data_IF_459969932254
#
_entry.id   IF_459969932254
#
_cell.length_a   1.000
_cell.length_b   1.000
_cell.length_c   1.000
_cell.angle_alpha   90.00
_cell.angle_beta   90.00
_cell.angle_gamma   90.00
#
_symmetry.space_group_name_H-M   'P 1'
#
loop_
_entity.id
_entity.type
_entity.pdbx_description
1 polymer ?
#
# COMPACT_ATOMS: atom_id res chain seq x y z
N UNK A 1 9.58 31.60 21.86
CA UNK A 1 8.97 30.39 21.38
C UNK A 1 8.58 30.67 19.94
N UNK A 2 9.78 30.18 18.95
CA UNK A 2 9.62 30.14 17.64
C UNK A 2 8.40 29.12 17.27
N UNK A 3 7.61 29.43 16.35
CA UNK A 3 6.27 28.80 16.25
C UNK A 3 7.46 28.47 14.65
N UNK A 4 7.41 26.81 14.92
CA UNK A 4 7.96 26.11 13.59
C UNK A 4 7.06 25.62 12.96
N UNK A 5 6.47 26.26 12.30
CA UNK A 5 5.59 25.63 10.74
C UNK A 5 5.74 24.33 10.76
N UNK A 6 4.84 23.28 10.89
CA UNK A 6 5.17 21.87 11.45
C UNK A 6 5.34 21.73 9.56
N UNK A 7 6.41 21.24 9.04
CA UNK A 7 6.87 20.74 7.87
C UNK A 7 5.91 19.61 7.44
N UNK A 8 5.17 19.71 6.03
CA UNK A 8 4.50 18.97 5.43
C UNK A 8 5.07 17.90 5.58
N UNK A 9 4.34 16.91 6.12
CA UNK A 9 5.14 15.20 5.94
C UNK A 9 5.10 14.72 4.41
N UNK A 10 5.59 13.90 3.82
CA UNK A 10 5.69 13.20 2.66
C UNK A 10 5.76 11.83 2.50
N UNK A 11 5.03 11.28 1.85
CA UNK A 11 4.37 10.16 1.78
C UNK A 11 4.46 9.63 0.40
N UNK A 12 4.91 8.73 -0.28
CA UNK A 12 5.32 8.06 -1.29
C UNK A 12 3.78 6.51 -0.87
N UNK A 13 3.10 6.69 -1.98
CA UNK A 13 2.40 5.39 -2.54
C UNK A 13 2.77 4.75 -3.61
N UNK A 14 2.35 3.18 -3.90
CA UNK A 14 2.99 2.49 -4.62
C UNK A 14 1.54 2.52 -5.30
N UNK A 15 1.72 1.99 -6.78
CA UNK A 15 -0.19 2.32 -7.72
C UNK A 15 -1.03 3.31 -6.81
N UNK A 16 -0.61 4.28 -6.23
CA UNK A 16 -1.31 5.46 -5.87
C UNK A 16 -2.28 6.10 -7.36
N UNK A 17 -2.04 5.81 -8.22
CA UNK A 17 -3.13 6.28 -9.58
C UNK A 17 -4.60 5.75 -8.95
N UNK A 18 -4.85 5.06 -8.91
CA UNK A 18 -6.28 4.45 -9.16
C UNK A 18 -6.93 3.63 -7.21
N UNK A 19 -8.41 3.23 -7.74
CA UNK A 19 -8.84 2.37 -6.59
C UNK A 19 -7.99 3.14 -5.02
N UNK A 20 -7.94 2.26 -3.96
CA UNK A 20 -7.57 2.17 -3.16
C UNK A 20 -6.28 2.79 -2.72
N UNK A 21 -4.95 2.50 -3.67
CA UNK A 21 -4.44 3.95 -3.37
C UNK A 21 -4.46 4.94 -3.62
N UNK A 22 -5.41 5.60 -4.39
CA UNK A 22 -6.06 6.85 -5.12
C UNK A 22 -6.64 7.27 -3.62
N UNK A 23 -7.48 6.84 -3.33
CA UNK A 23 -8.28 7.13 -1.40
C UNK A 23 -7.26 7.05 -0.93
N UNK A 24 -6.32 5.69 -0.89
CA UNK A 24 -5.08 6.36 0.51
C UNK A 24 -4.42 7.62 0.11
N UNK A 25 -3.87 7.63 -1.29
CA UNK A 25 -3.21 9.36 -1.49
C UNK A 25 -4.50 10.77 -1.01
N UNK A 26 -5.34 10.57 -1.24
CA UNK A 26 -6.44 11.77 -1.20
C UNK A 26 -6.65 12.32 0.17
N UNK A 27 -7.07 10.95 1.06
CA UNK A 27 -7.05 10.96 2.41
C UNK A 27 -5.79 11.65 3.16
N UNK A 28 -4.45 11.14 2.65
CA UNK A 28 -3.23 11.82 3.12
C UNK A 28 -3.08 13.05 2.62
N UNK A 29 -3.43 13.37 1.83
CA UNK A 29 -2.86 14.79 1.55
C UNK A 29 -3.81 15.98 1.96
N UNK A 30 -5.66 15.27 2.65
CA UNK A 30 -6.42 16.06 3.15
C UNK A 30 -5.95 16.41 4.74
N UNK A 31 -5.26 15.42 4.97
CA UNK A 31 -4.51 15.62 6.24
C UNK A 31 -3.24 16.35 5.71
N UNK A 32 -2.91 16.86 5.53
CA UNK A 32 -1.52 17.76 4.72
C UNK A 32 -0.53 17.31 4.78
N UNK A 33 -0.21 15.62 4.02
CA UNK A 33 0.52 15.93 3.76
C UNK A 33 0.89 15.92 2.39
N UNK A 34 2.23 16.11 1.77
CA UNK A 34 2.74 16.30 0.04
C UNK A 34 2.58 14.59 -0.10
N UNK A 35 2.10 13.96 -1.32
CA UNK A 35 2.12 12.95 -1.75
C UNK A 35 2.63 12.75 -3.22
N UNK A 36 3.60 12.14 -3.12
CA UNK A 36 3.91 11.31 -4.38
C UNK A 36 3.09 9.57 -5.00
N UNK A 37 3.04 10.22 -5.71
CA UNK A 37 1.27 9.27 -6.43
C UNK A 37 2.76 7.86 -7.85
N UNK A 38 3.28 6.82 -7.19
CA UNK A 38 3.63 6.10 -8.15
C UNK A 38 3.15 5.44 -8.82
N UNK A 39 3.06 5.24 -10.27
CA UNK A 39 2.50 4.38 -11.51
C UNK A 39 3.28 3.34 -11.93
N UNK A 40 2.74 2.51 -12.86
CA UNK A 40 3.01 1.64 -13.98
C UNK A 40 2.47 2.24 -15.02
N UNK A 41 1.81 2.06 -15.01
CA UNK A 41 0.62 1.84 -16.55
C UNK A 41 -0.56 3.12 -16.67
N UNK A 42 -0.33 3.47 -15.43
CA UNK A 42 -2.05 4.49 -15.41
C UNK A 42 -1.32 5.74 -15.07
N UNK A 43 -0.48 6.18 -15.91
CA UNK A 43 -0.13 7.61 -15.93
C UNK A 43 -0.76 8.81 -15.97
N UNK A 44 -2.09 8.39 -17.20
CA UNK A 44 -2.58 9.85 -17.15
C UNK A 44 -3.61 9.74 -16.01
N UNK A 45 -3.82 8.59 -15.05
CA UNK A 45 -4.90 8.78 -14.04
C UNK A 45 -4.38 9.31 -12.79
N UNK A 46 -2.46 9.32 -13.30
CA UNK A 46 -1.85 9.55 -11.54
C UNK A 46 -1.62 11.19 -12.04
N UNK A 47 -1.24 11.61 -13.41
CA UNK A 47 -1.24 13.04 -13.47
C UNK A 47 -2.16 13.76 -13.02
N UNK A 48 -3.60 13.40 -13.51
CA UNK A 48 -4.69 14.05 -13.01
C UNK A 48 -4.88 14.05 -11.97
N UNK A 49 -4.72 13.13 -11.25
CA UNK A 49 -4.74 13.32 -9.39
C UNK A 49 -3.43 14.08 -9.08
N UNK A 50 -2.44 14.27 -9.59
CA UNK A 50 -1.13 15.18 -9.18
C UNK A 50 -2.18 16.14 -9.27
N UNK A 51 -2.27 16.33 -10.71
CA UNK A 51 -2.94 18.09 -10.88
C UNK A 51 -3.74 18.16 -9.84
N UNK A 52 -5.50 17.77 -9.53
CA UNK A 52 -5.96 17.93 -8.38
C UNK A 52 -5.41 18.45 -7.02
N UNK A 53 -4.26 17.59 -6.98
CA UNK A 53 -3.66 18.35 -5.48
C UNK A 53 -2.88 19.43 -6.07
N UNK A 54 -1.99 19.65 -6.79
CA UNK A 54 -1.53 21.10 -6.95
C UNK A 54 -2.62 22.00 -7.03
N UNK A 55 -3.68 21.88 -7.57
CA UNK A 55 -4.60 22.82 -7.52
C UNK A 55 -5.04 23.35 -6.27
N UNK A 56 -5.71 22.11 -5.83
CA UNK A 56 -6.00 22.50 -3.88
C UNK A 56 -4.75 23.06 -3.68
N UNK A 57 -3.70 22.46 -3.33
CA UNK A 57 -2.44 23.03 -2.59
C UNK A 57 -0.92 22.93 -3.85
N UNK A 58 -0.60 24.22 -4.25
CA UNK A 58 0.68 24.26 -4.90
C UNK A 58 1.77 23.12 -4.19
N UNK A 59 2.51 22.64 -5.14
CA UNK A 59 3.70 21.50 -5.41
C UNK A 59 3.57 20.55 -3.83
N UNK A 60 2.28 20.04 -4.10
CA UNK A 60 1.32 19.25 -3.06
C UNK A 60 1.69 17.88 -3.59
N UNK A 61 1.97 17.68 -4.95
CA UNK A 61 2.02 16.08 -5.65
C UNK A 61 3.34 16.25 -6.55
N UNK A 62 4.01 15.08 -6.20
CA UNK A 62 4.77 14.76 -7.16
C UNK A 62 4.05 13.06 -8.21
N UNK A 63 4.37 12.91 -9.79
CA UNK A 63 4.21 11.61 -10.24
C UNK A 63 5.25 11.32 -10.36
N UNK A 64 5.34 9.43 -10.00
CA UNK A 64 6.98 8.91 -10.36
C UNK A 64 6.35 7.29 -10.87
N UNK A 65 7.04 7.49 -12.01
CA UNK A 65 7.12 6.63 -12.98
C UNK A 65 7.96 5.36 -12.96
N UNK A 66 7.49 3.97 -12.54
CA UNK A 66 8.34 3.53 -12.46
C UNK A 66 8.02 1.62 -12.93
N UNK A 67 8.92 0.64 -13.35
CA UNK A 67 8.32 -0.33 -12.94
C UNK A 67 9.20 -1.26 -11.56
N UNK A 68 8.42 -1.59 -10.59
CA UNK A 68 8.68 -1.45 -9.30
C UNK A 68 9.38 -3.53 -9.28
N UNK A 69 9.33 -3.77 -10.20
CA UNK A 69 9.62 -5.71 -10.74
C UNK A 69 11.10 -5.37 -10.78
N UNK A 70 11.97 -4.26 -11.40
CA UNK A 70 13.08 -3.42 -11.43
C UNK A 70 13.73 -2.98 -10.22
N UNK A 71 14.24 -3.88 -9.69
CA UNK A 71 14.34 -3.66 -7.90
C UNK A 71 15.73 -2.73 -8.07
N UNK A 72 16.35 -2.54 -9.11
CA UNK A 72 17.84 -1.65 -9.39
C UNK A 72 17.31 -0.63 -9.68
N UNK A 73 16.38 -0.01 -9.63
CA UNK A 73 15.61 1.44 -9.72
C UNK A 73 15.49 2.06 -8.98
N UNK A 74 14.65 1.39 -7.82
CA UNK A 74 14.02 1.90 -6.57
C UNK A 74 14.67 2.45 -6.19
N UNK A 75 16.51 2.45 -5.52
CA UNK A 75 17.12 3.71 -5.13
C UNK A 75 16.66 5.13 -5.65
N UNK A 76 16.88 5.01 -7.52
CA UNK A 76 16.99 6.21 -7.98
C UNK A 76 15.46 6.86 -7.81
N UNK A 77 14.20 6.25 -7.81
CA UNK A 77 13.07 6.79 -7.80
C UNK A 77 12.93 7.51 -6.04
N UNK A 78 13.36 6.31 -5.21
CA UNK A 78 13.36 7.17 -3.58
C UNK A 78 14.22 8.86 -3.84
N UNK A 79 15.45 8.47 -4.70
CA UNK A 79 16.16 10.02 -4.46
C UNK A 79 15.19 10.85 -5.40
N UNK A 80 14.89 10.73 -6.51
CA UNK A 80 14.11 11.33 -7.01
C UNK A 80 12.61 12.50 -6.49
N UNK A 81 12.41 11.72 -5.65
CA UNK A 81 11.39 11.78 -4.58
C UNK A 81 11.89 12.78 -3.65
N UNK A 82 12.57 12.68 -2.78
CA UNK A 82 13.73 13.64 -1.40
C UNK A 82 14.34 14.38 -2.77
N UNK A 83 14.97 14.69 -3.48
CA UNK A 83 15.14 15.62 -4.38
C UNK A 83 14.07 16.61 -4.80
N UNK A 84 13.37 16.41 -4.96
CA UNK A 84 12.00 16.96 -5.04
C UNK A 84 11.34 17.70 -4.39
N UNK A 85 11.25 17.26 -2.76
CA UNK A 85 10.38 17.46 -1.95
C UNK A 85 11.83 17.36 -0.68
N UNK A 86 12.68 16.99 -0.53
CA UNK A 86 13.57 17.57 0.39
C UNK A 86 13.24 16.50 1.82
N UNK A 87 12.19 15.65 1.58
CA UNK A 87 12.43 14.60 2.55
C UNK A 87 11.39 13.01 2.45
N UNK A 88 11.11 12.50 3.02
CA UNK A 88 10.34 11.06 3.39
C UNK A 88 10.09 10.74 4.44
N UNK A 89 8.72 10.84 4.89
CA UNK A 89 8.11 10.12 6.02
C UNK A 89 7.18 9.44 6.36
N UNK A 90 6.65 9.05 5.06
CA UNK A 90 5.78 8.10 4.88
C UNK A 90 6.29 7.09 3.57
N UNK A 91 6.17 5.61 3.38
CA UNK A 91 5.97 4.91 2.35
C UNK A 91 4.72 3.66 2.33
N UNK A 92 3.91 3.99 1.62
CA UNK A 92 2.62 2.75 1.31
C UNK A 92 3.14 1.87 0.49
N UNK A 93 3.64 0.69 0.60
CA UNK A 93 3.42 -0.34 -0.66
C UNK A 93 2.17 -0.88 -0.91
N UNK A 94 1.39 -0.43 -1.65
CA UNK A 94 0.16 -0.78 -2.17
C UNK A 94 0.23 -1.38 -3.40
N UNK A 95 1.10 -0.67 -4.28
CA UNK A 95 0.82 -1.74 -5.62
C UNK A 95 0.83 -3.36 -5.64
N UNK A 96 0.28 -4.04 -6.36
CA UNK A 96 0.26 -5.34 -6.28
C UNK A 96 -0.62 -5.62 -7.54
N UNK A 97 -0.07 -6.98 -7.88
CA UNK A 97 -0.36 -7.78 -8.93
C UNK A 97 -1.60 -9.30 -8.14
N UNK A 98 -2.81 -9.42 -8.78
CA UNK A 98 -3.69 -10.71 -8.53
C UNK A 98 -4.48 -10.87 -9.07
N UNK A 99 -4.08 -12.32 -9.62
CA UNK A 99 -4.75 -13.19 -10.89
C UNK A 99 -4.75 -15.07 -10.21
N UNK A 100 -5.28 -15.84 -10.51
CA UNK A 100 -4.98 -17.11 -10.22
C UNK A 100 -3.84 -17.99 -10.85
N UNK A 101 -3.51 -18.63 -10.16
CA UNK A 101 -2.39 -19.42 -9.94
C UNK A 101 -2.93 -21.16 -9.67
N UNK A 102 -3.77 -21.98 -10.21
CA UNK A 102 -3.72 -22.97 -9.52
C UNK A 102 -2.16 -23.89 -9.88
N UNK A 103 -2.66 -24.76 -9.15
CA UNK A 103 -1.48 -26.13 -9.64
C UNK A 103 -1.71 -26.62 -10.17
N UNK A 104 -0.28 -26.67 -11.51
CA UNK A 104 -0.53 -27.35 -12.74
C UNK A 104 0.13 -26.22 -13.89
N UNK A 105 -0.51 -24.93 -13.17
CA UNK A 105 -0.23 -23.50 -14.39
C UNK A 105 0.35 -22.81 -13.58
N UNK A 106 1.26 -23.02 -12.77
CA UNK A 106 2.24 -22.17 -12.53
C UNK A 106 3.93 -21.70 -12.97
N UNK A 107 3.87 -20.69 -13.22
CA UNK A 107 5.11 -20.95 -14.56
C UNK A 107 6.27 -19.33 -13.58
N UNK A 108 7.31 -19.33 -14.21
CA UNK A 108 7.86 -18.25 -13.96
C UNK A 108 7.77 -16.91 -14.04
N UNK A 109 7.16 -16.34 -15.11
CA UNK A 109 6.46 -15.69 -15.19
C UNK A 109 5.45 -14.98 -14.11
N UNK A 110 4.32 -15.75 -14.09
CA UNK A 110 3.71 -15.92 -12.80
C UNK A 110 4.23 -15.91 -11.24
N UNK A 111 5.46 -16.55 -11.27
CA UNK A 111 6.26 -15.90 -9.74
C UNK A 111 6.61 -15.18 -9.77
N UNK A 112 7.51 -14.85 -11.21
CA UNK A 112 8.10 -13.25 -10.94
C UNK A 112 7.19 -12.30 -11.11
N UNK A 113 6.03 -12.39 -11.53
CA UNK A 113 5.14 -10.95 -11.45
C UNK A 113 4.51 -11.10 -9.74
N UNK A 114 3.73 -12.18 -9.57
CA UNK A 114 3.02 -12.05 -8.18
C UNK A 114 4.12 -11.84 -6.84
N UNK A 115 5.18 -12.14 -6.88
CA UNK A 115 6.06 -12.27 -6.07
C UNK A 115 7.15 -11.06 -5.85
N UNK A 116 7.48 -10.58 -7.28
CA UNK A 116 7.79 -9.37 -7.85
C UNK A 116 6.97 -8.33 -6.73
N UNK A 117 5.84 -8.12 -7.17
CA UNK A 117 5.06 -6.98 -6.99
C UNK A 117 4.52 -7.12 -5.55
N UNK A 118 4.26 -8.17 -4.89
CA UNK A 118 4.06 -8.50 -3.80
C UNK A 118 4.61 -8.52 -2.56
N UNK A 119 6.05 -8.89 -2.83
CA UNK A 119 6.78 -9.03 -1.61
C UNK A 119 8.00 -8.82 -2.33
N UNK A 120 9.03 -8.96 -3.48
CA UNK A 120 10.26 -8.48 -4.09
C UNK A 120 10.29 -6.86 -3.17
N UNK A 121 9.47 -6.41 -4.50
CA UNK A 121 9.54 -4.88 -4.41
C UNK A 121 9.08 -4.61 -2.86
N UNK A 122 8.43 -4.48 -2.39
CA UNK A 122 8.28 -3.80 -1.21
C UNK A 122 9.20 -3.72 -0.18
N UNK A 123 10.01 -5.12 -0.24
CA UNK A 123 11.17 -5.28 0.61
C UNK A 123 12.44 -4.57 0.06
N UNK A 124 12.55 -4.24 -1.39
CA UNK A 124 13.80 -3.47 -1.91
C UNK A 124 13.66 -2.33 -1.97
N UNK A 125 11.58 -1.30 -2.31
CA UNK A 125 11.66 -0.27 -1.91
C UNK A 125 11.93 0.41 -0.20
N UNK A 126 11.42 -0.33 0.87
CA UNK A 126 11.84 -0.06 1.67
C UNK A 126 13.10 0.30 2.19
N UNK A 127 14.01 -0.67 2.00
CA UNK A 127 15.36 -0.75 1.98
C UNK A 127 16.14 0.82 1.49
N UNK A 128 15.67 1.13 0.07
CA UNK A 128 16.03 2.08 -0.35
C UNK A 128 15.31 3.71 0.24
N UNK A 129 14.25 3.56 0.82
CA UNK A 129 13.61 4.14 1.67
C UNK A 129 13.68 4.72 3.31
N UNK A 130 14.74 3.65 3.84
CA UNK A 130 15.03 3.02 5.17
C UNK A 130 16.01 4.57 5.91
N UNK A 131 17.14 4.85 4.98
CA UNK A 131 17.90 6.27 5.49
C UNK A 131 17.03 7.47 5.87
N UNK A 132 15.58 7.79 4.89
CA UNK A 132 15.37 8.78 4.36
C UNK A 132 13.98 8.78 5.60
N UNK A 133 13.38 7.71 5.78
CA UNK A 133 12.59 7.80 6.78
C UNK A 133 13.48 7.28 8.36
N UNK A 134 14.32 6.93 8.34
CA UNK A 134 14.88 6.99 9.59
C UNK A 134 15.33 8.46 10.37
N UNK A 135 15.33 9.17 9.23
CA UNK A 135 16.19 10.67 9.60
C UNK A 135 14.53 11.50 9.90
N UNK A 136 13.66 11.17 9.44
CA UNK A 136 12.46 12.19 9.75
C UNK A 136 11.64 11.13 10.92
N UNK A 137 12.20 10.40 11.11
CA UNK A 137 11.63 9.65 12.48
C UNK A 137 9.88 8.88 11.58
N UNK A 138 9.89 8.16 10.61
CA UNK A 138 8.84 7.99 9.72
C UNK A 138 8.06 6.61 9.98
N UNK A 139 7.26 6.25 8.63
CA UNK A 139 6.71 5.53 9.46
C UNK A 139 6.28 4.54 7.73
N UNK A 140 6.62 3.10 8.04
CA UNK A 140 5.92 2.11 6.52
C UNK A 140 4.85 1.34 7.19
N UNK A 141 3.69 1.61 5.65
CA UNK A 141 2.47 0.56 5.61
C UNK A 141 2.22 -0.28 4.49
N UNK A 142 2.63 -1.58 4.65
CA UNK A 142 2.17 -2.31 3.89
C UNK A 142 0.92 -3.14 3.74
N UNK A 143 0.34 -2.71 2.07
CA UNK A 143 -0.97 -3.30 2.36
C UNK A 143 -0.84 -5.10 1.61
N UNK A 144 -0.73 -5.92 3.04
CA UNK A 144 -1.18 -7.39 2.74
C UNK A 144 -2.45 -7.75 2.40
N UNK A 145 -2.87 -8.54 3.28
CA UNK A 145 -4.13 -9.07 2.40
C UNK A 145 -4.92 -9.92 3.74
N UNK A 146 -6.01 -10.31 3.99
CA UNK A 146 -6.58 -11.60 4.68
C UNK A 146 -6.08 -12.62 4.33
N UNK A 147 -5.97 -13.05 2.83
CA UNK A 147 -5.29 -13.83 2.20
C UNK A 147 -4.41 -14.31 2.87
N UNK A 148 -3.22 -13.54 3.38
CA UNK A 148 -1.83 -14.14 3.66
C UNK A 148 -2.44 -15.17 4.67
N UNK A 149 -3.55 -14.97 5.84
CA UNK A 149 -3.46 -15.94 7.13
C UNK A 149 -4.86 -17.12 6.62
N UNK A 150 -5.80 -16.37 5.78
CA UNK A 150 -6.61 -17.34 4.99
C UNK A 150 -6.56 -17.69 3.62
N UNK A 151 -5.65 -18.54 3.06
CA UNK A 151 -5.72 -18.78 1.68
C UNK A 151 -7.08 -18.80 0.46
N UNK A 152 -7.16 -18.28 -0.39
CA UNK A 152 -8.11 -18.45 -1.16
C UNK A 152 -7.79 -19.51 -2.21
N UNK A 153 -8.69 -20.44 -2.50
CA UNK A 153 -8.46 -21.39 -3.78
C UNK A 153 -8.48 -20.94 -5.16
N UNK A 154 -7.58 -21.72 -5.27
CA UNK A 154 -7.31 -21.14 -6.87
C UNK A 154 -5.53 -19.85 -6.93
N UNK A 155 -5.27 -19.23 -5.69
CA UNK A 155 -4.03 -18.40 -5.70
C UNK A 155 -3.36 -18.37 -4.77
N UNK A 156 -2.50 -19.97 -5.31
CA UNK A 156 -1.84 -20.08 -3.89
C UNK A 156 -0.56 -19.29 -4.04
N UNK A 157 0.11 -18.65 -5.50
CA UNK A 157 1.44 -17.88 -5.16
C UNK A 157 0.73 -16.69 -4.74
N UNK A 158 0.22 -15.98 -5.06
CA UNK A 158 -0.67 -14.80 -4.29
C UNK A 158 -0.46 -14.42 -3.21
N UNK A 159 -1.12 -15.81 -2.14
CA UNK A 159 -1.35 -15.58 -0.76
C UNK A 159 0.02 -15.91 -0.05
N UNK A 160 1.36 -17.09 -0.81
CA UNK A 160 2.03 -17.09 -0.61
C UNK A 160 3.11 -15.74 -0.39
N UNK A 161 2.76 -14.94 -1.17
CA UNK A 161 3.72 -13.76 -1.34
C UNK A 161 2.99 -12.79 -0.31
N UNK A 162 1.82 -12.63 -0.15
CA UNK A 162 1.03 -12.28 1.18
C UNK A 162 1.43 -12.20 2.30
N UNK A 163 1.63 -13.43 2.52
CA UNK A 163 2.58 -14.04 3.56
C UNK A 163 3.61 -13.92 3.89
N UNK A 164 4.36 -13.75 2.71
CA UNK A 164 5.64 -12.86 3.02
C UNK A 164 5.80 -11.70 3.35
N UNK A 165 4.63 -11.02 2.75
CA UNK A 165 4.64 -9.48 2.77
C UNK A 165 4.39 -9.18 4.80
N UNK A 166 3.84 -10.24 5.29
CA UNK A 166 3.02 -10.38 6.49
C UNK A 166 4.26 -10.56 7.27
N UNK A 167 4.97 -11.69 7.31
CA UNK A 167 6.56 -11.95 7.90
C UNK A 167 7.32 -10.67 8.04
N UNK A 168 7.10 -10.47 6.12
CA UNK A 168 8.39 -8.98 6.36
C UNK A 168 8.26 -7.80 7.36
N UNK A 169 7.18 -7.86 7.22
CA UNK A 169 6.62 -6.34 8.18
C UNK A 169 6.78 -6.53 9.51
N UNK A 170 6.81 -7.64 10.05
CA UNK A 170 7.43 -7.93 11.02
C UNK A 170 8.54 -7.84 11.14
N UNK A 171 9.23 -8.07 10.58
CA UNK A 171 10.56 -8.40 10.10
C UNK A 171 11.37 -6.70 10.19
N UNK A 172 10.77 -6.09 9.07
CA UNK A 172 11.24 -4.47 9.22
C UNK A 172 10.67 -3.82 10.21
N UNK A 173 9.85 -4.04 11.03
CA UNK A 173 9.69 -3.40 12.42
C UNK A 173 10.30 -3.60 13.22
N UNK A 174 11.29 -5.02 13.54
CA UNK A 174 12.60 -5.05 14.52
C UNK A 174 13.86 -4.23 13.99
N UNK A 175 13.99 -4.34 12.34
CA UNK A 175 15.12 -3.95 12.43
C UNK A 175 15.09 -2.10 11.59
N UNK A 176 13.93 -1.64 12.00
CA UNK A 176 13.94 -0.04 11.76
C UNK A 176 13.66 0.40 13.10
N UNK A 177 13.62 -0.29 13.94
CA UNK A 177 13.37 0.19 15.26
C UNK A 177 14.50 0.90 15.57
N UNK A 178 14.57 2.11 16.62
CA UNK A 178 13.36 2.97 16.91
C UNK A 178 12.97 3.81 16.24
N UNK A 179 13.15 3.79 15.01
CA UNK A 179 13.10 5.23 14.39
C UNK A 179 12.67 5.15 13.22
N UNK A 180 12.18 4.02 12.71
CA UNK A 180 10.96 4.03 11.86
C UNK A 180 9.96 2.68 12.58
N UNK A 181 8.33 3.30 12.47
CA UNK A 181 7.69 2.11 12.31
C UNK A 181 7.02 1.48 11.59
N UNK A 182 7.00 0.16 10.97
CA UNK A 182 6.16 -0.79 10.46
C UNK A 182 5.04 -1.21 10.99
N UNK A 183 3.67 -0.98 9.87
CA UNK A 183 2.74 -1.95 10.48
C UNK A 183 2.03 -2.69 8.80
N UNK A 184 0.72 -3.19 8.37
CA UNK A 184 0.54 -4.04 8.04
C UNK A 184 -1.28 -3.35 8.28
N UNK A 185 -1.55 -3.15 7.02
CA UNK A 185 -3.53 -3.19 6.33
C UNK A 185 -3.42 -4.48 6.07
N UNK A 186 -5.08 -5.35 6.51
CA UNK A 186 -4.81 -6.98 5.47
C UNK A 186 -6.53 -6.19 5.15
N UNK A 187 -7.07 -6.13 3.82
CA UNK A 187 -7.88 -5.70 3.62
C UNK A 187 -8.86 -7.08 3.25
N UNK A 188 -10.07 -7.04 3.33
CA UNK A 188 -11.06 -8.02 3.07
C UNK A 188 -11.51 -7.77 1.84
N UNK A 189 -12.68 -7.74 1.21
CA UNK A 189 -13.38 -7.30 0.05
C UNK A 189 -13.61 -6.07 -0.41
N UNK A 190 -12.75 -4.89 -1.25
CA UNK A 190 -13.04 -3.78 -0.90
C UNK A 190 -13.18 -3.60 -2.48
N UNK A 191 -14.65 -3.10 -2.87
CA UNK A 191 -15.24 -2.81 -3.96
C UNK A 191 -15.05 -4.24 -4.81
N UNK A 192 -16.19 -4.08 -5.38
CA UNK A 192 -16.25 -5.62 -6.71
C UNK A 192 -15.27 -4.71 -7.96
N UNK A 193 -14.43 -5.95 -8.58
CA UNK A 193 -14.19 -5.72 -10.30
C UNK A 193 -14.74 -4.79 -10.99
N UNK A 194 -14.19 -4.34 -11.50
CA UNK A 194 -14.90 -2.94 -12.73
C UNK A 194 -15.31 -4.28 -14.15
N UNK A 195 -14.97 -5.48 -13.92
CA UNK A 195 -15.07 -6.51 -15.11
C UNK A 195 -16.20 -6.98 -15.06
N UNK A 196 -17.10 -7.02 -13.72
CA UNK A 196 -17.93 -7.80 -14.22
C UNK A 196 -17.85 -9.07 -14.51
N UNK A 197 -16.76 -9.76 -14.27
CA UNK A 197 -16.31 -10.98 -13.74
C UNK A 197 -17.01 -11.69 -12.53
N UNK A 198 -17.09 -11.03 -11.42
CA UNK A 198 -17.37 -11.75 -10.44
C UNK A 198 -19.26 -12.13 -10.55
N UNK A 199 -19.98 -13.51 -10.45
CA UNK A 199 -20.96 -13.30 -10.41
C UNK A 199 -21.70 -12.92 -9.25
N UNK A 200 -23.15 -12.55 -9.47
CA UNK A 200 -23.88 -12.36 -8.43
C UNK A 200 -24.19 -13.10 -6.97
N UNK A 201 -24.11 -13.91 -7.57
CA UNK A 201 -24.20 -15.66 -6.52
C UNK A 201 -22.84 -15.24 -5.16
N UNK A 202 -21.54 -14.87 -6.08
CA UNK A 202 -20.46 -14.91 -5.20
C UNK A 202 -20.30 -14.10 -4.56
N UNK A 203 -21.24 -12.67 -4.96
CA UNK A 203 -21.07 -11.33 -4.45
C UNK A 203 -21.78 -11.56 -3.24
N UNK A 204 -23.13 -12.00 -3.43
CA UNK A 204 -24.03 -12.34 -2.27
C UNK A 204 -23.57 -13.33 -1.28
N UNK A 205 -22.83 -14.22 -1.67
CA UNK A 205 -21.88 -15.08 -0.54
C UNK A 205 -20.48 -14.40 0.22
N UNK A 206 -20.01 -13.54 -0.31
CA UNK A 206 -18.93 -12.53 0.13
C UNK A 206 -19.71 -11.88 1.11
N UNK A 207 -20.80 -11.02 0.82
CA UNK A 207 -21.54 -10.20 1.97
C UNK A 207 -21.87 -11.26 2.70
N UNK A 208 -22.49 -12.52 2.65
CA UNK A 208 -23.07 -13.35 3.56
C UNK A 208 -21.93 -13.74 4.47
N UNK A 209 -21.12 -13.63 4.62
CA UNK A 209 -19.45 -13.93 4.98
C UNK A 209 -18.81 -12.80 5.60
N UNK A 210 -19.53 -11.48 5.44
CA UNK A 210 -18.80 -10.45 6.11
C UNK A 210 -19.34 -9.99 7.49
N UNK A 211 -19.03 -10.31 8.31
CA UNK A 211 -19.67 -9.85 9.27
C UNK A 211 -20.73 -8.61 9.55
N UNK A 212 -20.41 -7.36 8.97
CA UNK A 212 -20.69 -6.02 8.80
C UNK A 212 -21.77 -5.94 7.28
N UNK A 213 -22.20 -7.40 6.99
CA UNK A 213 -23.16 -7.60 5.63
C UNK A 213 -22.86 -6.53 4.50
N UNK A 214 -21.48 -6.18 3.96
CA UNK A 214 -20.86 -5.25 2.95
C UNK A 214 -19.72 -5.69 2.65
N UNK A 215 -19.28 -5.25 1.21
CA UNK A 215 -18.25 -5.03 1.09
C UNK A 215 -17.54 -3.33 1.76
N UNK A 216 -16.21 -3.70 1.93
CA UNK A 216 -15.73 -2.59 1.90
C UNK A 216 -15.44 -1.50 1.02
N UNK A 217 -14.95 -0.27 1.32
CA UNK A 217 -14.97 1.06 0.65
C UNK A 217 -13.14 1.39 0.99
N UNK A 218 -12.44 2.20 -0.84
CA UNK A 218 -11.22 2.02 -0.52
C UNK A 218 -10.64 3.02 0.79
N UNK A 219 -12.22 4.03 0.63
CA UNK A 219 -11.88 4.98 2.18
C UNK A 219 -11.96 4.06 3.68
N UNK A 220 -12.46 3.01 3.91
CA UNK A 220 -12.32 1.80 4.74
C UNK A 220 -10.94 1.27 5.09
N UNK A 221 -9.77 1.34 4.18
CA UNK A 221 -8.42 1.44 3.87
C UNK A 221 -7.56 2.18 4.00
N UNK A 222 -8.16 3.31 3.54
CA UNK A 222 -7.70 4.91 3.45
C UNK A 222 -7.12 5.70 5.41
N UNK A 223 -8.63 5.52 5.61
CA UNK A 223 -8.47 5.90 6.96
C UNK A 223 -7.37 4.79 7.98
N UNK A 224 -7.16 3.58 7.70
CA UNK A 224 -6.47 3.12 8.56
C UNK A 224 -4.79 3.53 8.08
N UNK A 225 -4.84 3.46 6.89
CA UNK A 225 -3.45 3.75 6.27
C UNK A 225 -2.78 5.19 7.34
N UNK A 226 -3.84 5.99 6.75
CA UNK A 226 -3.64 7.39 7.54
C UNK A 226 -3.24 7.44 9.26
N UNK A 227 -4.14 6.72 9.31
CA UNK A 227 -4.07 6.42 11.13
C UNK A 227 -2.75 5.98 11.88
N UNK A 228 -2.19 4.90 10.32
CA UNK A 228 -0.90 3.82 11.36
C UNK A 228 -0.01 5.23 10.74
N UNK A 229 0.00 5.91 9.99
CA UNK A 229 0.66 7.08 9.59
C UNK A 229 1.47 8.16 10.31
N UNK A 230 0.07 8.38 10.93
CA UNK A 230 -0.26 9.91 11.72
C UNK A 230 -0.55 9.75 13.44
N UNK A 231 -0.87 9.06 13.45
CA UNK A 231 -1.86 8.93 14.99
C UNK A 231 -1.82 7.81 15.61
N UNK A 232 -0.42 6.80 15.13
CA UNK A 232 -0.41 5.35 15.92
C UNK A 232 0.75 5.63 16.87
N UNK A 233 1.73 6.36 16.84
CA UNK A 233 3.03 6.78 17.84
C UNK A 233 3.86 5.42 18.54
N UNK A 234 2.63 4.43 19.19
CA UNK A 234 3.00 3.08 19.86
C UNK A 234 2.94 2.11 19.16
N UNK A 235 2.52 2.01 17.72
CA UNK A 235 1.81 0.94 17.00
C UNK A 235 3.18 0.50 15.75
N UNK A 236 3.92 -0.74 16.43
CA UNK A 236 4.89 -0.96 15.20
C UNK A 236 4.72 -2.58 15.01
N UNK A 237 5.12 -3.35 13.98
CA UNK A 237 5.07 -4.89 13.30
C UNK A 237 3.62 -5.28 13.61
N UNK A 238 2.37 -4.75 13.93
CA UNK A 238 0.92 -5.32 13.71
C UNK A 238 0.75 -5.13 12.12
N UNK A 239 -0.53 -5.83 12.15
CA UNK A 239 -1.13 -6.29 10.94
C UNK A 239 -2.50 -6.08 11.47
N UNK A 240 -2.88 -5.37 10.69
CA UNK A 240 -4.66 -4.72 10.78
C UNK A 240 -5.42 -5.01 9.99
N UNK A 241 -6.38 -6.27 10.00
CA UNK A 241 -7.65 -6.52 8.96
C UNK A 241 -8.73 -5.64 9.20
N UNK A 242 -8.74 -5.22 8.00
CA UNK A 242 -10.05 -3.91 7.87
C UNK A 242 -10.97 -4.65 6.74
N UNK A 243 -11.62 -5.99 7.05
CA UNK A 243 -12.46 -6.87 6.33
C UNK A 243 -14.13 -7.30 7.08
N UNK A 244 -14.12 -6.03 7.62
CA UNK A 244 -15.44 -6.53 7.45
C UNK A 244 -16.00 -7.27 8.52
N UNK A 245 -14.91 -7.97 9.56
CA UNK A 245 -15.19 -8.98 10.19
C UNK A 245 -14.96 -10.25 9.53
N UNK A 246 -14.69 -10.83 8.19
CA UNK A 246 -14.44 -11.92 7.77
C UNK A 246 -13.27 -12.73 7.77
N UNK A 247 -12.54 -12.05 8.18
CA UNK A 247 -11.58 -12.99 8.97
C UNK A 247 -11.56 -13.82 10.34
N UNK A 248 -12.54 -13.00 10.95
CA UNK A 248 -13.06 -14.17 12.54
C UNK A 248 -13.65 -14.66 12.13
N UNK A 249 -14.59 -14.38 11.49
CA UNK A 249 -15.70 -16.02 10.89
C UNK A 249 -15.15 -16.66 10.56
N UNK A 250 -15.52 -18.58 11.00
CA UNK A 250 -15.18 -20.01 10.61
C UNK A 250 -16.43 -20.27 9.78
#
# INVERSE_FOLDING_TARGET
TMNRQAVAPVVLVTGGAKRVGAEIARQLHAAGARVALHCRHSRLDADRLAAEFNELRPASALVLHADLLDCASLPGLVEALVGHFGRLDGLVNNASSFFPTPIGQIDEAAWSDLVGSNLKAPLFLSQAAAPWLQESGGAIVNIVDIHAERPLKGYPLYCAAKAGLLGLTRALALELAPRVRVNGVAPGPIEWPDDGQLPLAEREAIVAHTLLGRVGEPSDIARTVRFLLFDAPYITGQIIPVDGGRSAHL
#
